data_IF_383766236859
#
_entry.id   IF_383766236859
#
_cell.length_a   1.000
_cell.length_b   1.000
_cell.length_c   1.000
_cell.angle_alpha   90.00
_cell.angle_beta   90.00
_cell.angle_gamma   90.00
#
_symmetry.space_group_name_H-M   'P 1'
#
loop_
_entity.id
_entity.type
_entity.pdbx_description
1 polymer ?
#
# COMPACT_ATOMS: atom_id res chain seq x y z
N UNK A 1 5.74 -43.76 0.06
CA UNK A 1 5.27 -42.63 -0.38
C UNK A 1 5.21 -41.86 0.60
N UNK A 2 6.30 -40.69 -0.17
CA UNK A 2 7.15 -39.67 0.76
C UNK A 2 6.48 -38.79 1.10
N UNK A 3 6.37 -38.41 2.45
CA UNK A 3 5.40 -37.30 2.78
C UNK A 3 5.81 -35.65 2.54
N UNK A 4 4.77 -35.40 2.24
CA UNK A 4 5.42 -33.73 1.53
C UNK A 4 5.64 -32.97 2.65
N UNK A 5 6.93 -32.03 2.06
CA UNK A 5 8.11 -31.29 2.82
C UNK A 5 7.50 -29.64 2.61
N UNK A 6 7.18 -29.15 3.09
CA UNK A 6 6.72 -27.88 2.67
C UNK A 6 7.78 -26.75 2.15
N UNK A 7 7.52 -26.07 1.23
CA UNK A 7 8.51 -25.65 0.35
C UNK A 7 8.80 -24.37 0.75
N UNK A 8 8.16 -23.92 1.93
CA UNK A 8 8.05 -22.56 2.52
C UNK A 8 8.89 -22.93 3.84
N UNK A 9 8.62 -24.03 4.62
CA UNK A 9 9.57 -23.82 6.02
C UNK A 9 9.85 -25.20 6.13
N UNK A 10 9.94 -25.85 5.66
CA UNK A 10 11.05 -27.13 5.11
C UNK A 10 10.19 -28.42 6.35
N UNK A 11 9.04 -27.89 6.68
CA UNK A 11 8.23 -29.07 7.65
C UNK A 11 7.37 -30.03 7.35
N UNK A 12 8.12 -31.70 7.21
CA UNK A 12 7.28 -32.46 6.66
C UNK A 12 5.99 -32.77 7.47
N UNK A 13 4.55 -32.81 6.52
CA UNK A 13 3.41 -32.85 6.74
C UNK A 13 2.65 -34.16 6.39
N UNK A 14 1.26 -34.50 6.77
CA UNK A 14 1.17 -36.01 6.51
C UNK A 14 0.59 -36.34 4.93
N UNK A 15 0.70 -37.19 4.49
CA UNK A 15 0.80 -38.13 3.27
C UNK A 15 -0.65 -37.30 2.08
N UNK A 16 -1.19 -36.80 2.88
CA UNK A 16 -2.76 -36.44 2.60
C UNK A 16 -2.79 -35.29 2.58
N UNK A 17 -2.06 -33.99 3.18
CA UNK A 17 -2.02 -32.37 3.33
C UNK A 17 -1.74 -32.00 2.46
N UNK A 18 -3.14 -31.25 2.12
CA UNK A 18 -3.38 -30.33 1.07
C UNK A 18 -2.40 -29.15 1.55
N UNK A 19 -2.47 -29.46 2.80
CA UNK A 19 -1.77 -27.46 3.61
C UNK A 19 -0.95 -27.88 4.64
N UNK A 20 0.33 -27.27 4.64
CA UNK A 20 0.96 -27.17 5.91
C UNK A 20 0.51 -26.84 6.84
N UNK A 21 0.29 -28.00 7.74
CA UNK A 21 -0.60 -27.42 9.19
C UNK A 21 0.59 -26.27 9.90
N UNK A 22 1.58 -26.30 9.77
CA UNK A 22 2.32 -24.80 10.24
C UNK A 22 2.64 -23.47 9.68
N UNK A 23 2.17 -23.57 8.83
CA UNK A 23 2.72 -22.25 7.90
C UNK A 23 1.40 -22.08 7.12
N UNK A 24 0.22 -22.78 6.58
CA UNK A 24 -0.86 -22.68 5.69
C UNK A 24 -0.45 -22.83 4.54
N UNK A 25 0.67 -22.90 3.87
CA UNK A 25 1.47 -23.41 2.41
C UNK A 25 0.88 -24.54 2.23
N UNK A 26 0.39 -24.51 0.64
CA UNK A 26 -0.02 -25.61 -0.15
C UNK A 26 0.90 -26.41 -0.53
N UNK A 27 1.07 -27.84 -0.33
CA UNK A 27 1.75 -28.87 -0.70
C UNK A 27 1.92 -29.73 -1.77
N UNK A 28 0.29 -29.45 -2.40
CA UNK A 28 0.49 -30.17 -3.41
C UNK A 28 0.83 -29.00 -4.59
N UNK A 29 1.28 -28.40 -5.40
CA UNK A 29 1.52 -27.91 -6.86
C UNK A 29 0.44 -29.22 -8.12
N UNK A 30 -0.73 -29.26 -7.86
CA UNK A 30 -1.99 -29.52 -8.74
C UNK A 30 -1.68 -28.61 -9.76
N UNK A 31 -0.84 -28.55 -11.32
CA UNK A 31 -0.98 -27.83 -12.52
C UNK A 31 -2.45 -27.84 -12.95
N UNK A 32 -3.85 -26.91 -12.20
CA UNK A 32 -4.57 -26.42 -12.72
C UNK A 32 -4.33 -25.26 -13.20
N UNK A 33 -4.04 -24.97 -14.31
CA UNK A 33 -4.07 -22.86 -15.10
C UNK A 33 -5.40 -23.06 -14.56
N UNK A 34 -5.51 -21.37 -13.82
CA UNK A 34 -6.61 -20.87 -13.50
C UNK A 34 -7.56 -20.55 -14.66
N UNK A 35 -8.73 -21.43 -15.07
CA UNK A 35 -9.31 -20.87 -15.77
C UNK A 35 -10.32 -20.05 -15.48
N UNK A 36 -10.09 -19.07 -16.36
CA UNK A 36 -10.62 -17.84 -16.19
C UNK A 36 -12.40 -17.52 -15.09
N UNK A 37 -12.09 -17.17 -14.07
CA UNK A 37 -12.67 -16.83 -13.17
C UNK A 37 -12.78 -18.19 -11.96
N UNK A 38 -11.76 -18.66 -12.29
CA UNK A 38 -11.20 -19.57 -10.92
C UNK A 38 -10.29 -19.19 -9.56
N UNK A 39 -10.65 -19.89 -8.63
CA UNK A 39 -9.87 -19.13 -7.66
C UNK A 39 -8.19 -19.52 -7.66
N UNK A 40 -7.56 -18.42 -7.65
CA UNK A 40 -5.93 -18.22 -8.29
C UNK A 40 -4.84 -19.66 -6.87
N UNK A 41 -5.66 -19.98 -5.72
CA UNK A 41 -5.06 -20.56 -4.91
C UNK A 41 -5.35 -21.82 -5.80
N UNK A 42 -6.72 -22.12 -5.64
CA UNK A 42 -6.61 -24.05 -5.49
C UNK A 42 -7.55 -24.54 -7.58
N UNK A 43 -7.35 -23.38 -7.92
CA UNK A 43 -8.03 -23.50 -9.35
C UNK A 43 -9.46 -23.83 -9.19
N UNK A 44 -10.25 -24.03 -8.41
CA UNK A 44 -11.45 -24.48 -8.12
C UNK A 44 -12.13 -23.09 -8.25
N UNK A 45 -14.10 -23.41 -8.32
CA UNK A 45 -14.98 -22.45 -8.75
C UNK A 45 -14.84 -21.51 -7.63
N UNK A 46 -14.85 -20.20 -8.16
CA UNK A 46 -15.67 -18.70 -7.01
C UNK A 46 -17.17 -18.47 -7.18
N UNK A 47 -17.51 -18.67 -5.85
CA UNK A 47 -18.83 -18.15 -5.89
C UNK A 47 -18.86 -16.85 -5.65
N UNK A 48 -19.29 -15.73 -6.33
CA UNK A 48 -19.23 -14.37 -6.56
C UNK A 48 -20.45 -13.62 -5.95
N UNK A 49 -20.47 -12.93 -4.86
CA UNK A 49 -21.92 -12.19 -4.33
C UNK A 49 -21.70 -11.23 -4.87
N UNK A 50 -23.31 -10.47 -4.86
CA UNK A 50 -23.66 -9.53 -6.09
C UNK A 50 -22.81 -8.42 -5.37
N UNK A 51 -22.16 -8.43 -4.42
CA UNK A 51 -21.58 -7.28 -3.51
C UNK A 51 -19.87 -6.95 -3.98
N UNK A 52 -19.39 -8.06 -5.33
CA UNK A 52 -18.05 -8.44 -5.66
C UNK A 52 -17.43 -9.08 -4.37
N UNK A 53 -18.07 -9.96 -3.70
CA UNK A 53 -17.06 -10.35 -2.60
C UNK A 53 -17.05 -11.81 -3.63
N UNK A 54 -16.02 -12.81 -3.48
CA UNK A 54 -16.28 -14.19 -4.26
C UNK A 54 -15.81 -15.08 -3.07
N UNK A 55 -15.94 -16.09 -2.74
CA UNK A 55 -15.82 -17.28 -1.89
C UNK A 55 -15.72 -18.50 -2.38
N UNK A 56 -13.97 -19.08 -2.49
CA UNK A 56 -14.21 -20.18 -3.31
C UNK A 56 -14.70 -21.17 -2.53
N UNK A 57 -15.53 -22.27 -3.08
CA UNK A 57 -16.01 -23.70 -2.83
C UNK A 57 -15.18 -24.59 -2.52
N UNK A 58 -13.90 -24.45 -2.92
CA UNK A 58 -12.83 -25.78 -2.67
C UNK A 58 -11.69 -25.39 -1.69
N UNK A 59 -11.53 -23.81 -1.39
CA UNK A 59 -10.05 -23.61 -0.31
C UNK A 59 -10.88 -22.97 1.05
N UNK A 60 -12.00 -22.18 0.46
CA UNK A 60 -12.44 -21.41 1.25
C UNK A 60 -12.70 -20.04 1.32
N UNK A 61 -11.46 -19.88 0.57
CA UNK A 61 -10.18 -18.29 0.26
C UNK A 61 -11.84 -17.05 -0.25
N UNK A 62 -11.98 -16.36 0.97
CA UNK A 62 -12.26 -14.68 0.32
C UNK A 62 -11.68 -14.05 -0.45
N UNK A 63 -12.14 -14.22 -1.71
CA UNK A 63 -11.81 -12.97 -3.01
C UNK A 63 -12.73 -12.04 -2.75
N UNK A 64 -12.12 -10.74 -2.21
CA UNK A 64 -12.90 -9.25 -2.58
C UNK A 64 -12.41 -8.97 -3.97
N UNK A 65 -13.65 -8.54 -4.66
CA UNK A 65 -13.18 -8.22 -6.38
C UNK A 65 -12.48 -6.92 -5.61
N UNK A 66 -11.00 -6.60 -6.25
CA UNK A 66 -10.61 -5.56 -6.11
C UNK A 66 -11.81 -4.32 -7.36
N UNK A 67 -12.34 -3.24 -6.22
CA UNK A 67 -12.97 -2.56 -7.38
C UNK A 67 -11.99 -1.98 -8.53
N UNK A 68 -12.39 -2.25 -9.95
CA UNK A 68 -11.19 -2.07 -10.99
C UNK A 68 -10.97 0.04 -10.23
N UNK A 69 -9.85 -0.29 -10.77
CA UNK A 69 -8.75 0.83 -10.42
C UNK A 69 -9.26 1.79 -11.08
N UNK A 70 -10.10 2.61 -10.57
CA UNK A 70 -10.81 4.01 -11.40
C UNK A 70 -10.79 5.02 -10.22
N UNK A 71 -9.85 5.58 -10.25
CA UNK A 71 -8.80 6.92 -10.19
C UNK A 71 -8.44 8.06 -11.61
N UNK A 72 -9.19 7.18 -12.69
CA UNK A 72 -8.92 7.62 -13.97
C UNK A 72 -9.00 6.71 -14.84
N UNK A 73 -10.91 6.91 -14.73
CA UNK A 73 -11.96 6.61 -16.03
C UNK A 73 -11.23 8.43 -17.19
N UNK A 74 -10.91 8.17 -18.17
CA UNK A 74 -11.17 8.40 -19.63
C UNK A 74 -10.50 7.85 -20.49
N UNK A 75 -11.07 7.04 -21.38
CA UNK A 75 -11.37 6.67 -22.66
C UNK A 75 -10.10 5.52 -23.27
N UNK A 76 -10.45 4.62 -24.03
CA UNK A 76 -9.68 3.52 -24.46
C UNK A 76 -9.04 4.51 -25.37
N UNK A 77 -7.15 4.53 -25.35
CA UNK A 77 -6.57 4.33 -26.52
C UNK A 77 -5.04 4.36 -26.55
N UNK A 78 -5.01 3.85 -25.28
CA UNK A 78 -3.68 4.07 -24.76
C UNK A 78 -2.06 3.27 -24.45
N UNK A 79 -2.37 1.87 -24.93
CA UNK A 79 -1.10 1.08 -25.32
C UNK A 79 0.28 1.99 -26.12
N UNK A 80 -0.29 2.82 -27.00
CA UNK A 80 1.01 3.58 -27.29
C UNK A 80 1.74 4.64 -26.75
N UNK A 81 0.92 5.14 -25.48
CA UNK A 81 1.56 6.19 -24.98
C UNK A 81 2.87 6.11 -24.26
N UNK A 82 3.41 4.71 -23.59
CA UNK A 82 4.68 4.86 -23.37
C UNK A 82 5.92 4.81 -24.23
N UNK A 83 5.55 4.46 -25.09
CA UNK A 83 5.99 3.98 -26.74
C UNK A 83 6.77 5.62 -27.30
N UNK A 84 5.30 6.25 -27.35
CA UNK A 84 5.46 7.35 -28.48
C UNK A 84 6.11 8.13 -26.73
N UNK A 85 5.85 8.44 -25.58
CA UNK A 85 6.74 9.63 -24.98
C UNK A 85 8.47 8.98 -24.98
N UNK A 86 8.69 7.56 -25.40
CA UNK A 86 10.03 7.39 -25.51
C UNK A 86 10.83 7.87 -26.94
N UNK A 87 10.11 7.66 -27.70
CA UNK A 87 10.36 8.02 -29.35
C UNK A 87 10.33 9.67 -29.05
N UNK A 88 9.90 10.34 -28.64
CA UNK A 88 9.92 11.65 -28.43
C UNK A 88 10.86 12.34 -27.76
N UNK A 89 11.10 11.60 -26.57
CA UNK A 89 12.41 11.67 -25.87
C UNK A 89 13.99 11.42 -26.65
N UNK A 90 14.15 10.36 -26.99
CA UNK A 90 14.85 10.06 -28.10
C UNK A 90 15.41 10.85 -29.14
N UNK A 91 13.97 11.40 -29.60
CA UNK A 91 13.95 12.25 -31.06
C UNK A 91 14.66 13.90 -30.73
N UNK A 92 14.43 14.24 -29.63
CA UNK A 92 15.12 15.33 -28.78
C UNK A 92 16.65 15.40 -28.55
N UNK A 93 16.77 14.07 -27.21
CA UNK A 93 18.27 14.09 -27.29
C UNK A 93 19.47 14.00 -28.47
N UNK A 94 18.79 13.17 -29.37
CA UNK A 94 19.45 13.04 -30.74
C UNK A 94 19.58 14.33 -31.44
N UNK A 95 19.09 15.47 -31.61
CA UNK A 95 19.20 16.64 -31.45
C UNK A 95 20.05 17.72 -31.01
N UNK A 96 20.39 17.24 -29.50
CA UNK A 96 21.28 18.08 -28.83
C UNK A 96 20.49 18.69 -27.45
N UNK A 97 19.36 18.31 -27.66
CA UNK A 97 18.48 18.53 -26.11
C UNK A 97 19.00 17.98 -25.02
N UNK A 98 19.77 18.69 -24.19
CA UNK A 98 19.54 17.94 -22.83
C UNK A 98 18.44 17.29 -21.93
N UNK A 99 18.88 16.31 -21.61
CA UNK A 99 18.10 15.05 -20.95
C UNK A 99 16.62 15.64 -20.39
N UNK A 100 17.01 16.24 -19.09
CA UNK A 100 15.66 16.65 -18.29
C UNK A 100 14.84 17.69 -19.53
N UNK A 101 15.41 18.89 -20.27
CA UNK A 101 14.87 19.43 -21.03
C UNK A 101 13.84 18.62 -21.77
N UNK A 102 14.60 17.31 -22.79
CA UNK A 102 14.16 16.68 -24.00
C UNK A 102 12.79 15.75 -23.03
N UNK A 103 12.45 15.65 -21.65
CA UNK A 103 11.81 14.65 -20.67
C UNK A 103 10.89 15.61 -20.82
N UNK A 104 11.14 16.79 -20.08
CA UNK A 104 9.90 17.77 -19.99
C UNK A 104 9.04 18.54 -21.79
N UNK A 105 10.06 18.52 -22.88
CA UNK A 105 9.16 18.51 -23.64
C UNK A 105 8.77 17.68 -24.09
N UNK A 106 9.15 16.55 -24.31
CA UNK A 106 8.11 15.12 -24.33
C UNK A 106 6.63 14.83 -23.86
N UNK A 107 7.38 15.49 -22.19
CA UNK A 107 5.89 15.19 -21.47
C UNK A 107 4.41 15.86 -21.96
N UNK A 108 5.38 17.39 -22.25
CA UNK A 108 4.42 18.28 -22.58
C UNK A 108 3.61 18.20 -24.27
N UNK A 109 4.28 17.44 -24.84
CA UNK A 109 3.53 17.31 -26.22
C UNK A 109 2.84 15.81 -26.30
N UNK A 110 3.29 14.88 -25.76
CA UNK A 110 2.76 13.70 -25.52
C UNK A 110 1.72 13.38 -24.47
N UNK A 111 1.80 14.02 -23.36
CA UNK A 111 0.98 14.36 -21.90
C UNK A 111 0.14 15.23 -22.05
N UNK A 112 0.66 16.23 -22.79
CA UNK A 112 -0.64 17.47 -23.00
C UNK A 112 -0.45 18.36 -21.36
N UNK A 113 0.30 17.57 -21.12
CA UNK A 113 0.61 18.32 -19.51
C UNK A 113 1.67 19.73 -19.51
N UNK A 114 1.08 20.97 -19.07
CA UNK A 114 2.15 22.48 -19.15
C UNK A 114 3.24 21.73 -18.53
N UNK A 115 4.18 22.28 -19.41
CA UNK A 115 5.47 22.25 -18.79
C UNK A 115 6.02 22.85 -17.44
N UNK A 116 7.29 21.77 -16.64
CA UNK A 116 6.71 21.79 -15.23
C UNK A 116 7.42 22.92 -14.99
N UNK A 117 6.45 24.46 -14.75
CA UNK A 117 6.82 25.15 -13.83
C UNK A 117 6.83 24.91 -12.32
N UNK A 118 7.74 24.94 -12.07
CA UNK A 118 8.41 24.95 -10.28
C UNK A 118 7.56 26.15 -10.24
N UNK A 119 6.44 25.55 -9.30
CA UNK A 119 5.28 26.44 -8.93
C UNK A 119 6.23 26.06 -7.28
N UNK A 120 6.70 26.75 -6.61
CA UNK A 120 6.70 26.69 -4.99
C UNK A 120 5.31 26.39 -4.59
N UNK A 121 4.88 25.30 -3.98
CA UNK A 121 4.13 25.01 -3.03
C UNK A 121 3.47 25.94 -2.25
N UNK A 122 2.61 27.05 -3.17
CA UNK A 122 1.78 28.38 -2.33
C UNK A 122 0.63 27.20 -1.20
N UNK A 123 0.90 26.72 -0.31
CA UNK A 123 0.44 26.30 0.38
C UNK A 123 0.94 26.61 2.31
N UNK A 124 0.37 27.22 3.46
CA UNK A 124 0.86 27.43 4.67
C UNK A 124 1.27 26.05 5.07
N UNK A 125 2.74 26.30 5.96
CA UNK A 125 3.09 24.88 6.33
C UNK A 125 2.24 24.35 7.36
N UNK A 126 2.25 22.71 7.34
CA UNK A 126 1.28 22.04 8.14
C UNK A 126 1.94 21.30 9.08
N UNK A 127 1.48 21.50 9.97
CA UNK A 127 2.03 20.68 11.51
C UNK A 127 1.61 19.35 11.82
N UNK A 128 2.10 18.32 11.92
CA UNK A 128 2.01 16.87 12.20
C UNK A 128 1.43 16.56 13.23
N UNK A 129 -0.38 16.21 13.20
CA UNK A 129 -1.00 15.75 14.47
C UNK A 129 -0.32 14.99 15.36
N UNK A 130 0.50 13.86 15.08
CA UNK A 130 1.44 12.77 15.81
C UNK A 130 2.21 13.73 16.69
N UNK A 131 3.25 14.00 15.48
CA UNK A 131 4.53 14.18 16.21
C UNK A 131 4.92 15.99 16.59
N UNK A 132 3.62 16.60 16.23
CA UNK A 132 4.02 18.21 16.06
C UNK A 132 5.18 18.70 15.25
N UNK A 133 5.40 17.81 14.42
CA UNK A 133 6.56 18.65 13.63
C UNK A 133 6.13 19.05 12.76
N UNK A 134 6.89 20.96 12.12
CA UNK A 134 6.31 21.36 11.19
C UNK A 134 6.89 20.63 9.73
N UNK A 135 6.35 20.85 8.71
CA UNK A 135 6.20 20.01 7.22
C UNK A 135 5.69 20.69 6.00
N UNK A 136 6.63 21.12 5.11
CA UNK A 136 6.11 21.63 3.78
C UNK A 136 4.74 21.44 3.50
N UNK A 137 3.85 22.58 2.64
CA UNK A 137 2.04 21.98 2.42
C UNK A 137 2.12 20.32 1.51
N UNK A 138 3.50 20.71 0.72
CA UNK A 138 3.17 19.57 -0.31
C UNK A 138 4.12 18.29 0.30
N UNK A 139 4.57 18.04 1.45
CA UNK A 139 5.07 16.97 2.15
C UNK A 139 4.47 16.14 1.87
N UNK A 140 5.21 14.53 1.26
CA UNK A 140 4.01 13.70 1.01
C UNK A 140 3.99 13.01 2.76
N UNK A 141 4.88 13.09 3.35
CA UNK A 141 5.37 12.34 4.88
C UNK A 141 6.19 13.66 5.69
N UNK A 142 5.40 13.04 6.82
CA UNK A 142 5.98 13.71 8.02
C UNK A 142 7.68 13.46 8.11
N UNK A 143 8.71 14.68 8.51
CA UNK A 143 10.02 14.13 8.40
C UNK A 143 10.05 14.27 10.06
N UNK A 144 9.22 14.42 10.83
CA UNK A 144 9.73 13.80 12.27
C UNK A 144 9.48 12.58 12.57
N UNK A 145 8.23 12.03 12.18
CA UNK A 145 7.30 10.49 12.52
C UNK A 145 7.78 9.35 11.39
N UNK A 146 7.52 10.22 10.24
CA UNK A 146 7.19 9.47 9.22
C UNK A 146 6.18 8.70 8.51
N UNK A 147 4.98 9.52 9.32
CA UNK A 147 3.88 9.24 8.87
C UNK A 147 3.20 9.35 7.78
N UNK A 148 2.35 9.17 6.62
CA UNK A 148 2.15 9.40 5.22
C UNK A 148 1.04 10.35 5.50
N UNK A 149 1.05 11.70 5.09
CA UNK A 149 -0.66 12.52 5.64
C UNK A 149 -1.51 12.17 4.56
N UNK A 150 -1.22 11.41 3.29
CA UNK A 150 -2.11 10.86 2.55
C UNK A 150 -2.06 9.22 1.96
N UNK A 151 -2.66 8.46 1.45
CA UNK A 151 -2.49 7.85 0.90
C UNK A 151 -0.95 7.25 0.13
N UNK A 152 -0.79 6.04 0.44
CA UNK A 152 0.33 5.04 -0.63
C UNK A 152 0.39 5.25 -1.74
N UNK A 153 0.58 6.49 -2.96
CA UNK A 153 0.79 6.14 -4.45
C UNK A 153 1.71 4.70 -4.55
N UNK A 154 2.39 4.00 -3.77
CA UNK A 154 3.61 3.22 -4.02
C UNK A 154 3.72 2.22 -3.14
N UNK A 155 4.10 1.33 -3.59
CA UNK A 155 4.78 0.19 -2.01
C UNK A 155 5.86 1.03 -0.96
N UNK A 156 5.32 0.89 0.51
CA UNK A 156 6.60 0.95 0.99
C UNK A 156 6.71 0.25 1.95
N UNK A 157 8.33 0.00 2.88
CA UNK A 157 8.49 -0.95 3.37
C UNK A 157 7.90 -0.89 5.12
N UNK A 158 7.42 -1.31 5.36
CA UNK A 158 6.76 -1.04 6.81
C UNK A 158 7.91 -1.10 8.18
N UNK A 159 8.66 0.32 8.54
CA UNK A 159 9.23 0.10 9.46
C UNK A 159 9.52 -1.06 11.14
N UNK A 160 8.55 -1.90 11.03
CA UNK A 160 8.54 -2.53 12.15
C UNK A 160 9.00 -4.00 11.42
N UNK A 161 8.61 -4.35 10.18
CA UNK A 161 8.71 -5.92 9.79
C UNK A 161 9.34 -5.98 8.32
N UNK A 162 9.85 -4.60 7.56
CA UNK A 162 9.88 -4.47 6.41
C UNK A 162 9.28 -5.20 5.59
N UNK A 163 7.95 -5.58 5.26
CA UNK A 163 7.51 -6.07 4.58
C UNK A 163 6.90 -4.79 3.14
N UNK A 164 6.51 -5.34 1.99
CA UNK A 164 5.94 -4.10 1.34
C UNK A 164 4.46 -3.52 1.75
N UNK A 165 3.90 -2.42 2.11
CA UNK A 165 2.70 -2.08 2.31
C UNK A 165 2.02 -1.56 0.89
N UNK A 166 1.03 -2.03 0.26
CA UNK A 166 0.13 -1.59 -0.31
C UNK A 166 -0.92 -0.43 -0.17
N UNK A 167 -1.35 0.03 -1.17
CA UNK A 167 -2.04 1.62 -1.11
C UNK A 167 -3.10 1.53 0.24
N UNK A 168 -3.59 0.68 1.20
CA UNK A 168 -4.23 0.65 2.05
C UNK A 168 -3.46 1.62 3.56
N UNK A 169 -1.96 1.85 3.13
CA UNK A 169 -1.43 2.28 4.36
C UNK A 169 -1.72 1.62 5.90
N UNK A 170 -1.81 0.08 5.67
CA UNK A 170 -1.98 -0.40 7.15
C UNK A 170 -1.13 -2.00 6.48
N UNK A 171 -0.39 -2.68 7.36
CA UNK A 171 0.64 -3.46 7.09
C UNK A 171 0.13 -4.73 8.03
N UNK A 172 0.64 -5.77 7.46
CA UNK A 172 0.26 -7.36 8.24
C UNK A 172 0.30 -7.37 9.90
N UNK A 173 1.75 -6.69 9.84
CA UNK A 173 1.68 -6.91 11.38
C UNK A 173 1.06 -5.71 12.52
N UNK A 174 0.00 -5.18 11.59
CA UNK A 174 -0.59 -4.16 12.31
C UNK A 174 -0.32 -2.52 12.25
N UNK A 175 1.05 -2.49 11.93
CA UNK A 175 1.38 -1.12 11.78
C UNK A 175 0.76 0.00 10.56
N UNK A 176 0.28 0.86 10.90
CA UNK A 176 -0.47 2.22 10.64
C UNK A 176 0.43 3.51 9.74
N UNK A 177 0.72 2.80 8.45
CA UNK A 177 1.57 3.70 7.79
C UNK A 177 1.43 5.59 7.37
N UNK A 178 -0.18 5.58 7.56
CA UNK A 178 -0.84 6.70 6.79
C UNK A 178 -2.15 7.20 7.90
N UNK A 179 -1.98 8.25 7.86
CA UNK A 179 -2.58 9.13 8.69
C UNK A 179 -4.23 9.09 8.81
N UNK A 180 -4.72 9.04 7.42
CA UNK A 180 -6.36 8.19 7.15
C UNK A 180 -6.45 6.69 8.08
N UNK A 181 -5.17 6.31 7.91
CA UNK A 181 -5.32 4.53 8.36
C UNK A 181 -5.54 4.70 9.59
N UNK A 182 -4.38 5.43 10.51
CA UNK A 182 -4.51 5.78 11.80
C UNK A 182 -5.44 6.18 11.91
N UNK A 183 -6.35 7.18 11.73
CA UNK A 183 -7.45 7.90 12.16
C UNK A 183 -8.85 7.10 12.55
N UNK A 184 -8.33 6.11 11.06
CA UNK A 184 -10.25 5.72 11.34
C UNK A 184 -9.82 4.10 12.70
N UNK A 185 -8.89 3.68 12.90
CA UNK A 185 -8.42 3.06 14.31
C UNK A 185 -8.45 4.35 15.71
N UNK A 186 -8.61 5.31 15.82
CA UNK A 186 -8.73 6.77 16.90
C UNK A 186 -9.31 6.34 17.42
N UNK A 187 -9.87 5.51 17.84
CA UNK A 187 -11.48 5.29 18.78
C UNK A 187 -11.07 5.97 20.16
N UNK A 188 -11.81 6.35 21.03
CA UNK A 188 -12.02 7.21 21.92
C UNK A 188 -11.36 5.82 22.69
N UNK A 189 -11.22 5.26 22.93
CA UNK A 189 -10.14 4.02 23.78
C UNK A 189 -8.76 4.41 23.63
N UNK A 190 -8.31 4.74 22.45
CA UNK A 190 -6.84 4.87 22.37
C UNK A 190 -6.16 5.96 23.36
N UNK A 191 -5.08 5.85 23.46
CA UNK A 191 -4.10 6.87 24.81
C UNK A 191 -3.37 7.07 24.25
N UNK A 192 -2.41 6.09 23.26
CA UNK A 192 -1.11 6.50 22.67
C UNK A 192 -0.98 5.45 21.36
N UNK A 193 -0.31 6.37 21.02
CA UNK A 193 0.49 5.49 19.56
C UNK A 193 2.02 5.85 19.55
N UNK A 194 2.82 4.44 18.91
CA UNK A 194 3.44 4.24 18.83
C UNK A 194 4.33 5.28 17.60
N UNK A 195 5.01 5.71 18.00
CA UNK A 195 6.09 6.89 17.24
C UNK A 195 6.74 6.45 15.79
N UNK A 196 7.18 4.88 15.86
CA UNK A 196 7.77 4.30 15.06
C UNK A 196 6.45 3.18 14.17
N UNK A 197 6.16 2.56 14.58
CA UNK A 197 5.54 1.63 14.44
C UNK A 197 4.28 2.11 14.27
N UNK A 198 3.50 3.34 14.71
CA UNK A 198 2.35 3.68 14.95
C UNK A 198 0.96 2.68 15.11
N UNK A 199 1.42 2.11 16.19
CA UNK A 199 0.72 1.15 16.50
C UNK A 199 -0.06 2.21 17.60
N UNK A 200 -2.18 1.66 17.71
CA UNK A 200 -2.09 2.46 19.03
C UNK A 200 -2.56 1.96 20.02
N UNK A 201 -2.50 2.29 21.28
CA UNK A 201 -2.58 1.50 22.33
C UNK A 201 -3.59 1.95 23.52
N UNK A 202 -4.54 1.36 24.32
CA UNK A 202 -5.37 1.83 25.08
C UNK A 202 -4.92 1.88 26.20
N UNK A 203 -3.42 1.91 26.72
CA UNK A 203 -3.49 1.94 27.80
C UNK A 203 -1.80 3.40 27.73
N UNK A 204 -1.92 4.14 28.24
CA UNK A 204 -0.38 5.34 28.51
C UNK A 204 0.31 4.36 28.78
N UNK A 205 2.13 4.37 27.87
CA UNK A 205 3.02 3.78 28.18
C UNK A 205 4.28 4.84 27.56
N UNK A 206 5.43 4.89 28.18
CA UNK A 206 6.49 5.59 27.94
C UNK A 206 6.90 4.87 26.66
N UNK A 207 7.32 3.59 26.45
CA UNK A 207 8.00 2.57 25.39
C UNK A 207 6.62 1.53 24.58
N UNK A 208 7.03 1.66 23.06
CA UNK A 208 6.10 0.63 22.81
C UNK A 208 6.62 -0.93 23.25
N UNK A 209 5.85 -1.48 23.57
CA UNK A 209 6.24 -3.17 23.80
C UNK A 209 6.68 -3.65 22.67
N UNK A 210 6.33 -3.88 21.57
CA UNK A 210 6.53 -3.89 20.59
C UNK A 210 7.85 -3.48 19.32
N UNK A 211 8.13 -2.83 19.35
CA UNK A 211 9.44 -2.24 18.82
C UNK A 211 10.10 -1.52 19.48
N UNK A 212 9.83 -1.06 20.49
CA UNK A 212 10.88 -0.61 21.96
C UNK A 212 10.95 1.65 21.75
N UNK A 213 10.06 1.76 20.60
CA UNK A 213 10.40 2.93 20.20
C UNK A 213 9.27 3.94 21.03
N UNK A 214 9.46 5.19 21.35
CA UNK A 214 8.83 6.11 22.00
C UNK A 214 7.15 6.26 21.71
N UNK A 215 6.52 6.31 22.61
CA UNK A 215 5.11 6.78 22.61
C UNK A 215 4.66 8.11 22.82
N UNK A 216 3.44 8.78 21.84
CA UNK A 216 3.28 9.82 21.35
C UNK A 216 1.57 10.06 22.14
N UNK A 217 1.13 10.65 22.79
CA UNK A 217 -0.30 10.60 23.01
C UNK A 217 -1.05 11.03 22.31
N UNK A 218 -2.23 10.35 22.10
CA UNK A 218 -3.54 10.35 21.22
C UNK A 218 -4.42 11.76 21.52
N UNK A 219 -4.05 12.43 22.40
CA UNK A 219 -5.17 13.23 22.80
C UNK A 219 -4.80 14.20 21.36
N UNK A 220 -3.90 14.97 20.88
CA UNK A 220 -3.67 15.36 19.53
C UNK A 220 -4.44 14.87 18.56
N UNK A 221 -4.64 13.73 17.99
CA UNK A 221 -4.95 12.79 17.22
C UNK A 221 -6.58 12.88 17.37
N UNK A 222 -6.62 12.65 18.18
CA UNK A 222 -8.20 12.80 18.39
C UNK A 222 -9.02 14.31 17.86
N UNK A 223 -8.21 14.75 18.57
CA UNK A 223 -8.37 16.55 18.51
C UNK A 223 -8.58 16.92 16.86
N UNK A 224 -7.54 16.49 16.62
CA UNK A 224 -7.72 16.55 14.90
C UNK A 224 -8.72 15.96 14.13
N UNK A 225 -8.64 14.73 14.61
CA UNK A 225 -9.97 13.53 14.16
C UNK A 225 -11.25 14.49 13.95
N UNK A 226 -11.71 14.78 15.52
CA UNK A 226 -12.77 15.56 15.83
C UNK A 226 -12.60 17.07 14.62
N UNK A 227 -11.68 17.76 14.16
CA UNK A 227 -12.01 18.80 13.26
C UNK A 227 -12.29 18.53 12.12
N UNK A 228 -12.08 16.81 11.45
CA UNK A 228 -12.44 16.60 10.81
C UNK A 228 -13.79 16.07 9.82
N UNK A 229 -14.35 15.92 11.37
CA UNK A 229 -15.78 15.40 11.15
C UNK A 229 -17.01 16.57 11.31
#
# INVERSE_FOLDING_TARGET
>A
MEDPICPACKIVNDEEAAYCDQCGQHLRAAAAQPKEGGCPACGSAVEIRADGDGVCSGCGLALVATPDQSCCETGGADSLMPERLAAAILQRTRAGVVLERAVAEACAEVLKVPAPTHREPEGSPRTCPLCAAENPAAAPQCAGCGIWFEHLCAPQACPRCERSVSAGGTCVCGALLTLPALLRYVEPSVRCVCSLCKQPYAVAQQKCPDCGGGMIGAERLKAYAASLA
#
